data_IF_303088051879
#
_entry.id   IF_303088051879
#
_cell.length_a   1.000
_cell.length_b   1.000
_cell.length_c   1.000
_cell.angle_alpha   90.00
_cell.angle_beta   90.00
_cell.angle_gamma   90.00
#
_symmetry.space_group_name_H-M   'P 1'
#
loop_
_entity.id
_entity.type
_entity.pdbx_description
1 polymer ?
#
# COMPACT_ATOMS: atom_id res chain seq x y z
N UNK A 1 4.86 -7.64 -0.49
CA UNK A 1 6.05 -8.11 -1.44
C UNK A 1 6.14 -6.52 -2.33
N UNK A 2 7.35 -6.18 -2.57
CA UNK A 2 7.82 -4.72 -2.97
C UNK A 2 8.98 -4.90 -4.42
N UNK A 3 8.89 -4.15 -5.44
CA UNK A 3 9.60 -4.42 -6.48
C UNK A 3 10.83 -4.90 -6.05
N UNK A 4 11.99 -5.80 -6.79
CA UNK A 4 13.17 -5.75 -6.29
C UNK A 4 13.23 -6.59 -5.33
N UNK A 5 12.27 -7.45 -4.44
CA UNK A 5 12.78 -8.01 -3.28
C UNK A 5 11.57 -9.22 -3.40
N UNK A 6 12.24 -10.46 -4.10
CA UNK A 6 11.22 -12.02 -3.61
C UNK A 6 10.95 -11.85 -2.88
N UNK A 7 9.82 -12.80 -2.02
CA UNK A 7 9.51 -13.05 -1.06
C UNK A 7 9.82 -14.87 -0.63
N UNK A 8 10.22 -15.37 0.70
CA UNK A 8 10.28 -17.04 0.87
C UNK A 8 9.72 -17.79 0.06
N UNK A 9 8.33 -17.33 -0.45
CA UNK A 9 7.60 -18.14 -1.18
C UNK A 9 7.98 -18.35 -2.48
N UNK A 10 8.75 -17.60 -3.09
CA UNK A 10 9.71 -17.91 -4.66
C UNK A 10 8.59 -16.53 -5.17
N UNK A 11 7.78 -15.75 -4.50
CA UNK A 11 7.08 -14.96 -5.56
C UNK A 11 8.18 -13.77 -5.94
N UNK A 12 7.81 -12.78 -6.52
CA UNK A 12 8.59 -11.82 -6.73
C UNK A 12 7.26 -10.38 -8.58
N UNK A 13 7.44 -9.30 -8.15
CA UNK A 13 7.03 -8.57 -8.94
C UNK A 13 7.81 -7.80 -9.93
N UNK A 14 7.39 -7.65 -10.72
CA UNK A 14 8.19 -7.15 -11.93
C UNK A 14 7.19 -5.85 -13.15
N UNK A 15 7.75 -4.82 -12.86
CA UNK A 15 7.05 -3.41 -14.02
C UNK A 15 7.76 -4.22 -15.24
N UNK A 16 6.64 -3.92 -15.92
CA UNK A 16 6.65 -4.18 -17.67
C UNK A 16 6.45 -2.22 -18.40
N UNK A 17 7.19 -2.41 -19.32
CA UNK A 17 7.40 -1.19 -20.41
C UNK A 17 5.57 -0.99 -20.68
N UNK A 18 5.01 -1.37 -20.42
CA UNK A 18 3.34 -1.34 -21.07
C UNK A 18 2.83 -0.99 -19.58
N UNK A 19 2.86 -0.33 -18.57
CA UNK A 19 2.43 0.22 -17.29
C UNK A 19 1.69 -1.34 -16.61
N UNK A 20 2.26 -2.33 -16.84
CA UNK A 20 1.82 -3.57 -15.98
C UNK A 20 2.86 -3.73 -15.06
N UNK A 21 2.42 -4.39 -13.92
CA UNK A 21 2.62 -5.06 -13.28
C UNK A 21 2.51 -6.38 -12.73
N UNK A 22 3.59 -7.46 -12.71
CA UNK A 22 3.36 -8.73 -12.97
C UNK A 22 4.14 -9.37 -11.77
N UNK A 23 2.69 -10.15 -10.88
CA UNK A 23 3.22 -10.86 -10.19
C UNK A 23 3.67 -12.75 -10.70
N UNK A 24 5.20 -13.11 -10.43
CA UNK A 24 5.67 -14.13 -10.92
C UNK A 24 6.36 -15.01 -10.06
N UNK A 25 6.40 -16.33 -10.48
CA UNK A 25 7.05 -17.04 -9.34
C UNK A 25 8.79 -17.56 -9.67
N UNK A 26 9.23 -18.20 -8.63
CA UNK A 26 10.60 -18.71 -9.22
C UNK A 26 11.05 -19.28 -10.77
N UNK A 27 9.81 -19.69 -11.33
CA UNK A 27 9.98 -20.38 -12.33
C UNK A 27 9.53 -19.62 -13.77
N UNK A 28 9.03 -17.71 -13.60
CA UNK A 28 9.11 -17.11 -14.08
C UNK A 28 7.33 -16.90 -14.61
N UNK A 29 6.87 -18.34 -14.44
CA UNK A 29 5.69 -17.96 -14.74
C UNK A 29 4.55 -16.59 -14.25
N UNK A 30 4.19 -16.50 -15.03
CA UNK A 30 2.77 -15.27 -14.97
C UNK A 30 1.68 -15.64 -13.68
N UNK A 31 1.77 -15.34 -13.03
CA UNK A 31 0.46 -15.38 -11.48
C UNK A 31 -0.33 -14.56 -11.64
N UNK A 32 -0.28 -13.22 -11.97
CA UNK A 32 -1.39 -12.29 -11.77
C UNK A 32 -0.43 -10.81 -12.59
N UNK A 33 -1.62 -9.96 -13.13
CA UNK A 33 -1.50 -9.01 -13.73
C UNK A 33 -2.06 -7.42 -12.97
N UNK A 34 -1.83 -6.08 -12.82
CA UNK A 34 -2.19 -5.21 -12.51
C UNK A 34 -2.06 -4.16 -13.58
N UNK A 35 -2.62 -3.36 -13.75
CA UNK A 35 -3.11 -1.78 -14.44
C UNK A 35 -2.16 -1.26 -13.43
N UNK A 36 -1.71 -0.47 -13.78
CA UNK A 36 -1.35 1.19 -12.60
C UNK A 36 -1.74 2.19 -13.15
N UNK A 37 -1.68 2.85 -14.27
CA UNK A 37 -3.33 3.47 -14.54
C UNK A 37 -4.71 3.18 -13.55
N UNK A 38 -4.97 2.12 -13.67
CA UNK A 38 -5.82 1.32 -12.75
C UNK A 38 -5.66 2.35 -11.24
N UNK A 39 -4.54 1.67 -10.39
CA UNK A 39 -4.04 2.24 -9.45
C UNK A 39 -3.71 3.26 -9.51
N UNK A 40 -3.35 4.32 -10.14
CA UNK A 40 -3.29 5.61 -10.30
C UNK A 40 -4.57 6.49 -10.06
N UNK A 41 -5.10 5.87 -11.10
CA UNK A 41 -7.04 6.14 -11.05
C UNK A 41 -7.54 6.00 -9.95
N UNK A 42 -7.10 5.36 -8.96
CA UNK A 42 -7.49 4.66 -7.31
C UNK A 42 -7.05 5.91 -6.76
N UNK A 43 -5.65 6.14 -6.62
CA UNK A 43 -5.47 7.13 -5.62
C UNK A 43 -6.21 8.37 -6.06
N UNK A 44 -6.45 9.03 -7.01
CA UNK A 44 -6.79 10.25 -7.27
C UNK A 44 -8.16 10.46 -7.09
N UNK A 45 -8.98 9.47 -6.96
CA UNK A 45 -10.26 9.24 -7.15
C UNK A 45 -10.58 8.82 -5.34
N UNK A 46 -10.20 8.01 -4.90
CA UNK A 46 -10.21 7.70 -3.89
C UNK A 46 -9.80 8.41 -2.24
N UNK A 47 -8.30 8.78 -2.70
CA UNK A 47 -7.35 9.24 -1.95
C UNK A 47 -7.08 10.81 -2.14
N UNK A 48 -7.98 11.73 -3.08
CA UNK A 48 -7.77 12.86 -3.55
C UNK A 48 -7.68 13.62 -2.43
N UNK A 49 -7.61 13.51 -1.01
CA UNK A 49 -7.97 14.38 -0.02
C UNK A 49 -7.62 13.17 1.15
N UNK A 50 -6.76 13.65 2.17
CA UNK A 50 -7.28 12.06 3.16
C UNK A 50 -6.60 13.30 4.25
N UNK A 51 -7.27 12.54 5.59
CA UNK A 51 -7.10 13.39 6.78
C UNK A 51 -5.65 12.03 7.45
N UNK A 52 -5.16 12.42 7.52
CA UNK A 52 -3.38 11.53 8.11
C UNK A 52 -3.95 11.40 9.56
N UNK A 53 -4.20 10.44 10.73
CA UNK A 53 -4.31 10.96 11.83
C UNK A 53 -3.07 9.92 12.77
N UNK A 54 -2.27 10.31 13.39
CA UNK A 54 -1.02 9.81 13.87
C UNK A 54 -1.57 9.40 15.58
N UNK A 55 -1.32 8.46 15.99
CA UNK A 55 -1.26 8.42 17.35
C UNK A 55 -0.52 7.37 18.15
N UNK A 56 -0.30 8.21 19.56
CA UNK A 56 0.71 7.32 20.29
C UNK A 56 -0.16 5.91 20.47
N UNK A 57 0.40 4.56 21.01
CA UNK A 57 -0.01 3.62 21.42
C UNK A 57 0.13 3.02 22.73
N UNK A 58 -0.28 3.00 23.96
CA UNK A 58 -0.24 2.22 25.06
C UNK A 58 -1.01 0.84 25.63
N UNK A 59 -0.62 -0.13 26.32
CA UNK A 59 -1.32 -1.04 26.67
C UNK A 59 -1.27 -0.99 28.28
N UNK A 60 -2.88 -0.85 28.76
CA UNK A 60 -2.68 -0.66 30.51
C UNK A 60 -4.01 -2.09 30.77
N UNK A 61 -3.80 -2.67 31.87
CA UNK A 61 -4.66 -3.91 32.00
C UNK A 61 -5.14 -4.71 31.02
N UNK A 62 -4.00 -4.74 30.18
CA UNK A 62 -4.48 -5.77 28.70
C UNK A 62 -5.51 -4.73 28.09
N UNK A 63 -5.40 -3.80 28.08
CA UNK A 63 -6.40 -2.45 26.87
C UNK A 63 -5.45 -1.47 26.60
N UNK A 64 -5.45 -1.55 24.59
CA UNK A 64 -4.53 -1.08 23.96
C UNK A 64 -5.50 0.28 23.92
N UNK A 65 -4.68 1.51 24.27
CA UNK A 65 -5.45 2.72 24.43
C UNK A 65 -4.53 4.11 23.65
N UNK A 66 -4.92 4.43 22.80
CA UNK A 66 -4.69 5.46 21.61
C UNK A 66 -4.61 7.11 21.95
N UNK A 67 -3.81 7.67 21.68
CA UNK A 67 -3.74 9.18 21.95
C UNK A 67 -3.25 9.81 20.47
N UNK A 68 -4.39 10.14 19.61
CA UNK A 68 -4.10 10.55 18.78
C UNK A 68 -4.16 12.42 18.93
N UNK A 69 -2.64 12.51 18.69
CA UNK A 69 -1.74 13.88 18.92
C UNK A 69 -1.55 14.63 17.83
N UNK A 70 -1.10 14.07 16.71
CA UNK A 70 -1.07 14.70 15.26
C UNK A 70 -2.36 14.46 14.12
N UNK A 71 -2.16 15.43 13.39
CA UNK A 71 -2.99 15.01 12.19
C UNK A 71 -2.82 16.04 10.72
N UNK A 72 -2.78 15.54 10.00
CA UNK A 72 -2.04 15.98 8.55
C UNK A 72 -3.61 15.93 7.89
N UNK A 73 -3.75 17.09 6.59
CA UNK A 73 -4.81 16.85 5.77
C UNK A 73 -3.47 16.86 4.35
N UNK A 74 -3.67 15.58 3.59
CA UNK A 74 -2.83 15.66 2.91
C UNK A 74 -4.18 15.42 1.53
N UNK A 75 -3.14 16.56 0.59
CA UNK A 75 -4.05 16.53 -0.72
C UNK A 75 -3.48 16.76 -2.60
N UNK A 76 -4.17 16.27 -2.91
CA UNK A 76 -3.69 16.60 -4.68
C UNK A 76 -2.35 15.30 -4.37
N UNK A 77 -2.49 13.90 -4.68
CA UNK A 77 -2.23 13.39 -4.98
C UNK A 77 -1.30 13.40 -6.35
N UNK A 78 0.24 12.80 -6.44
CA UNK A 78 0.96 13.25 -7.74
C UNK A 78 1.05 12.05 -8.03
N UNK A 79 0.70 11.83 -9.47
CA UNK A 79 0.72 10.02 -9.79
C UNK A 79 2.28 9.93 -10.55
N UNK A 80 3.29 11.03 -10.71
CA UNK A 80 4.27 10.37 -11.01
C UNK A 80 5.20 9.90 -9.18
N UNK A 81 4.76 10.85 -8.28
CA UNK A 81 5.10 10.23 -7.15
C UNK A 81 4.57 8.90 -6.72
N UNK A 82 3.47 8.41 -6.93
CA UNK A 82 3.27 7.06 -6.59
C UNK A 82 4.06 6.10 -7.82
N UNK A 83 4.46 6.48 -9.09
CA UNK A 83 5.08 5.81 -9.73
C UNK A 83 6.35 5.47 -9.59
N UNK A 84 7.03 6.54 -8.74
CA UNK A 84 8.11 6.56 -8.44
C UNK A 84 8.38 5.76 -6.83
N UNK A 85 7.48 5.90 -6.47
CA UNK A 85 7.26 5.10 -4.97
C UNK A 85 7.01 3.81 -5.26
N UNK A 86 6.51 3.40 -5.97
CA UNK A 86 6.39 1.94 -6.00
C UNK A 86 7.63 1.11 -6.90
N UNK A 87 8.13 2.24 -8.25
CA UNK A 87 9.55 1.59 -8.03
C UNK A 87 10.50 1.55 -7.90
N UNK A 88 11.00 2.44 -6.69
CA UNK A 88 11.45 2.47 -5.22
C UNK A 88 11.11 1.05 -4.54
N UNK A 89 10.48 0.52 -4.38
CA UNK A 89 10.01 -0.47 -4.06
C UNK A 89 9.20 -0.19 -2.30
N UNK A 90 8.99 1.28 -2.19
CA UNK A 90 8.26 1.63 -1.26
C UNK A 90 6.35 1.76 -0.88
N UNK A 91 5.63 1.11 -2.19
CA UNK A 91 4.77 0.50 -2.29
C UNK A 91 4.80 -0.54 -2.89
N UNK A 92 3.89 -1.59 -1.84
CA UNK A 92 4.21 -2.69 -2.00
C UNK A 92 2.41 -3.55 -2.31
N UNK A 93 2.05 -4.80 -2.61
CA UNK A 93 1.55 -5.36 -2.99
C UNK A 93 1.41 -6.59 -1.87
N UNK A 94 0.15 -6.72 -1.29
CA UNK A 94 0.09 -7.76 -0.13
C UNK A 94 -1.51 -8.85 -0.49
N UNK A 95 -0.94 -9.99 -0.58
CA UNK A 95 -2.07 -11.10 -1.03
C UNK A 95 -2.87 -11.41 0.35
N UNK A 96 -3.87 -11.09 -0.21
CA UNK A 96 -4.63 -10.85 1.98
C UNK A 96 -5.80 -12.31 1.66
N UNK A 97 -5.24 -13.33 1.00
CA UNK A 97 -6.13 -14.82 1.26
C UNK A 97 -5.75 -15.80 2.44
N UNK A 98 -6.44 -16.53 3.29
CA UNK A 98 -6.08 -17.51 3.65
C UNK A 98 -7.36 -18.80 4.11
N UNK A 99 -7.27 -19.38 4.20
CA UNK A 99 -7.98 -20.80 4.63
C UNK A 99 -8.45 -20.54 5.75
N UNK A 100 -9.79 -20.78 6.20
CA UNK A 100 -10.21 -20.67 7.46
C UNK A 100 -10.30 -22.27 8.18
N UNK A 101 -10.03 -22.74 9.44
CA UNK A 101 -9.96 -23.54 9.83
C UNK A 101 -11.35 -24.63 9.19
N UNK A 102 -11.88 -24.47 8.71
CA UNK A 102 -13.57 -25.36 7.94
C UNK A 102 -12.91 -25.81 6.41
N UNK A 103 -11.90 -24.97 6.20
CA UNK A 103 -11.19 -25.11 5.03
C UNK A 103 -11.59 -24.00 3.78
N UNK A 104 -12.79 -23.14 4.04
CA UNK A 104 -13.29 -22.20 3.24
C UNK A 104 -12.03 -21.14 2.72
N UNK A 105 -11.71 -20.77 1.83
CA UNK A 105 -11.24 -19.57 1.37
C UNK A 105 -11.66 -18.39 1.59
N UNK A 106 -11.24 -17.39 2.17
CA UNK A 106 -10.82 -16.00 2.28
C UNK A 106 -10.34 -15.05 1.63
N UNK A 107 -10.82 -14.32 0.67
CA UNK A 107 -9.92 -13.31 0.30
C UNK A 107 -10.63 -12.36 1.00
N UNK A 108 -9.77 -11.32 1.14
CA UNK A 108 -9.51 -9.81 0.87
C UNK A 108 -9.48 -8.89 0.41
N UNK A 109 -9.30 -9.49 -0.58
CA UNK A 109 -8.79 -8.49 -2.06
C UNK A 109 -7.66 -8.11 -1.76
N UNK A 110 -6.78 -7.94 -3.05
CA UNK A 110 -5.45 -7.35 -3.17
C UNK A 110 -5.07 -5.99 -2.44
N UNK A 111 -4.28 -6.32 -1.19
CA UNK A 111 -3.91 -5.25 -0.39
C UNK A 111 -2.96 -3.94 -1.40
N UNK A 112 -2.82 -2.80 -1.85
CA UNK A 112 -1.37 -1.55 -2.02
C UNK A 112 -1.22 -0.89 -1.12
N UNK A 113 -0.35 -1.13 -0.21
CA UNK A 113 0.24 -0.68 0.92
C UNK A 113 1.44 -0.01 0.79
N UNK A 114 1.70 1.26 1.29
CA UNK A 114 3.05 2.17 1.28
C UNK A 114 3.08 1.80 3.34
N UNK A 115 4.09 2.14 3.33
CA UNK A 115 4.66 2.75 4.81
C UNK A 115 4.30 4.05 4.86
N UNK A 116 3.70 4.08 6.40
CA UNK A 116 2.76 5.56 6.98
C UNK A 116 4.17 6.65 6.74
N UNK A 117 4.90 6.56 6.88
CA UNK A 117 5.91 8.04 7.06
C UNK A 117 6.19 8.29 5.45
N UNK A 118 6.19 7.58 4.48
CA UNK A 118 6.33 7.37 2.93
C UNK A 118 4.68 7.89 2.20
N UNK A 119 3.98 7.80 2.98
CA UNK A 119 2.59 8.34 2.17
C UNK A 119 2.64 9.71 2.13
N UNK A 120 3.26 10.34 2.64
CA UNK A 120 3.47 11.78 2.67
C UNK A 120 3.70 12.19 1.15
N UNK A 121 4.91 11.45 0.85
CA UNK A 121 5.41 12.14 -0.31
C UNK A 121 4.86 11.50 -1.27
N UNK A 122 3.42 10.88 -1.47
CA UNK A 122 2.50 10.86 -2.69
C UNK A 122 2.22 12.14 -3.29
N UNK A 123 1.54 13.16 -1.93
CA UNK A 123 0.97 14.29 -2.21
C UNK A 123 1.53 15.76 -2.29
N UNK A 124 1.40 16.61 -3.22
CA UNK A 124 2.01 17.89 -3.12
C UNK A 124 1.66 19.10 -1.87
N UNK A 125 0.65 18.62 -1.84
CA UNK A 125 0.07 19.68 0.15
C UNK A 125 -0.26 18.83 0.62
N UNK A 126 0.43 19.08 2.02
CA UNK A 126 0.65 18.38 3.09
C UNK A 126 0.62 19.46 4.18
N UNK A 127 -0.69 19.69 4.94
CA UNK A 127 -1.12 21.19 5.82
C UNK A 127 -1.62 20.26 7.28
N UNK A 128 -0.42 19.94 8.29
CA UNK A 128 -0.52 20.07 9.62
C UNK A 128 -1.79 20.58 9.79
N UNK A 129 -2.39 20.06 10.71
CA UNK A 129 -3.54 20.47 11.77
C UNK A 129 -3.47 20.76 13.20
N UNK A 130 -3.75 21.94 13.64
CA UNK A 130 -3.63 22.07 15.25
C UNK A 130 -4.54 21.11 15.66
N UNK A 131 -4.57 20.54 16.76
CA UNK A 131 -5.53 19.70 17.51
C UNK A 131 -4.51 19.22 18.71
#
# INVERSE_FOLDING_TARGET
>A
MSIGRPITQGLSLRVNDNNTINLIDSESNLLATWDVFVLVGKLLTKLSRVLFVIADRRIVEGREEFHYNEALILSEPQHRNFLNAFIAGKVGIDLRMHLKENGTVRNRGTGFRIKEIDMIDLYSNVRRLEI
#
